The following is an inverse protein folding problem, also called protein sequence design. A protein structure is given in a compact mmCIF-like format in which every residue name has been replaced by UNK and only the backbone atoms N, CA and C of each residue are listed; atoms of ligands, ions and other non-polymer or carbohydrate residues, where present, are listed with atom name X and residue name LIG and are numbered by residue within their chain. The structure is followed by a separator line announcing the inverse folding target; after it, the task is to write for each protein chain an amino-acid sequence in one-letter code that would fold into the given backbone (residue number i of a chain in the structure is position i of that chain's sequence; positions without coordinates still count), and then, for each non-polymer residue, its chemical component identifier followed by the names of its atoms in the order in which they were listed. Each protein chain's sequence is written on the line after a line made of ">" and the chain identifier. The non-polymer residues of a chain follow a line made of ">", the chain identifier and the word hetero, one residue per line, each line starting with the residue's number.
data_IF_908024217218
#
_entry.id   IF_908024217218
#
_cell.length_a   1.000
_cell.length_b   1.000
_cell.length_c   1.000
_cell.angle_alpha   90.00
_cell.angle_beta   90.00
_cell.angle_gamma   90.00
#
_symmetry.space_group_name_H-M   'P 1'
#
loop_
_entity.id
_entity.type
_entity.pdbx_description
1 polymer ?
#
# COMPACT_ATOMS: atom_id res chain seq x y z
N UNK A 1 2.83 33.00 9.00
CA UNK A 1 2.87 32.84 7.82
C UNK A 1 3.25 31.82 7.72
N UNK A 2 2.69 30.86 7.13
CA UNK A 2 3.45 29.65 7.33
C UNK A 2 4.86 29.54 6.97
N UNK A 3 5.55 29.12 7.84
CA UNK A 3 7.10 28.10 7.31
C UNK A 3 7.12 27.64 5.83
N UNK A 4 8.44 28.01 5.25
CA UNK A 4 8.32 27.47 3.47
C UNK A 4 8.66 25.82 3.83
N UNK A 5 7.71 24.91 3.57
CA UNK A 5 7.98 23.69 3.34
C UNK A 5 9.76 23.10 3.07
N UNK A 6 10.34 22.32 4.13
CA UNK A 6 11.82 22.39 4.09
C UNK A 6 11.75 21.25 2.32
N UNK A 7 12.86 22.11 2.26
CA UNK A 7 13.27 21.60 0.52
C UNK A 7 13.55 20.03 0.63
N UNK A 8 12.35 19.64 0.12
CA UNK A 8 12.03 17.67 -0.32
C UNK A 8 13.38 17.44 -1.09
N UNK A 9 14.50 16.29 -0.05
CA UNK A 9 15.48 16.06 -0.56
C UNK A 9 15.23 15.22 -1.90
N UNK A 10 16.45 15.21 -2.66
CA UNK A 10 16.10 15.17 -4.27
C UNK A 10 16.30 13.70 -4.47
N UNK A 11 15.47 13.07 -5.36
CA UNK A 11 16.19 11.54 -5.60
C UNK A 11 17.12 11.57 -6.23
N UNK A 12 18.15 10.46 -5.91
CA UNK A 12 19.32 10.52 -6.77
C UNK A 12 19.85 9.04 -7.45
N UNK A 13 20.29 9.19 -8.68
CA UNK A 13 20.21 8.35 -9.24
C UNK A 13 21.87 8.01 -9.88
N UNK A 14 22.62 6.61 -9.81
CA UNK A 14 23.85 6.50 -10.20
C UNK A 14 23.88 5.31 -10.67
N UNK A 15 25.01 5.26 -11.69
CA UNK A 15 25.57 3.98 -12.65
C UNK A 15 27.24 4.02 -12.05
N UNK A 16 27.23 2.83 -11.59
CA UNK A 16 28.82 3.00 -11.04
C UNK A 16 29.37 1.89 -12.00
N UNK A 17 30.54 2.17 -12.33
CA UNK A 17 31.35 0.87 -13.64
C UNK A 17 32.84 0.54 -13.31
N UNK A 18 32.83 -0.09 -13.26
CA UNK A 18 34.85 -1.16 -11.97
C UNK A 18 35.94 -0.50 -12.04
N UNK A 19 36.05 0.45 -11.02
CA UNK A 19 36.84 1.01 -11.11
C UNK A 19 38.43 0.87 -10.59
N UNK A 20 39.32 1.41 -10.08
CA UNK A 20 40.15 0.87 -8.95
C UNK A 20 40.22 0.88 -7.51
N UNK A 21 39.50 1.18 -7.45
CA UNK A 21 38.95 1.76 -5.39
C UNK A 21 37.62 1.00 -5.51
N UNK A 22 37.57 0.40 -4.17
CA UNK A 22 36.31 0.15 -3.71
C UNK A 22 35.37 1.38 -3.38
N UNK A 23 33.97 1.12 -4.11
CA UNK A 23 33.09 2.12 -3.55
C UNK A 23 31.74 2.03 -2.27
N UNK A 24 32.50 2.81 -1.22
CA UNK A 24 31.22 2.72 0.16
C UNK A 24 30.09 3.77 -0.05
N UNK A 25 28.86 3.27 0.26
CA UNK A 25 27.88 4.14 0.85
C UNK A 25 27.66 3.86 2.08
N UNK A 26 27.16 4.36 3.10
CA UNK A 26 26.43 4.89 4.62
C UNK A 26 25.16 5.47 4.04
N UNK A 27 24.12 4.44 4.71
CA UNK A 27 22.82 4.78 4.51
C UNK A 27 21.80 5.01 5.86
N UNK A 28 21.22 6.38 5.90
CA UNK A 28 20.30 6.64 6.93
C UNK A 28 19.52 7.24 6.73
N UNK A 29 18.28 7.55 7.64
CA UNK A 29 17.36 8.61 7.41
C UNK A 29 16.45 8.00 6.60
N UNK A 30 15.07 9.29 6.05
CA UNK A 30 13.96 8.50 5.36
C UNK A 30 14.06 8.11 3.86
N UNK A 31 14.84 7.87 3.41
CA UNK A 31 15.15 7.32 1.81
C UNK A 31 14.54 5.87 1.58
N UNK A 32 14.17 4.90 0.97
CA UNK A 32 14.43 3.89 0.81
C UNK A 32 15.74 3.79 -0.51
N UNK A 33 16.46 3.03 -0.98
CA UNK A 33 17.25 2.70 -1.25
C UNK A 33 17.45 1.37 -2.23
N UNK A 34 17.78 0.76 -3.42
CA UNK A 34 18.19 0.28 -4.45
C UNK A 34 19.85 -0.15 -4.74
N UNK A 35 20.53 -0.83 -4.90
CA UNK A 35 21.77 -1.33 -5.07
C UNK A 35 21.44 -2.43 -6.01
N UNK A 36 21.77 -2.54 -7.46
CA UNK A 36 22.07 -3.05 -8.43
C UNK A 36 23.24 -3.47 -9.09
N UNK A 37 23.17 -4.73 -8.48
CA UNK A 37 25.17 -4.99 -8.52
C UNK A 37 25.01 -5.96 -10.37
N UNK A 38 25.16 -5.74 -11.54
CA UNK A 38 25.79 -6.32 -12.24
C UNK A 38 26.82 -7.52 -12.41
N UNK A 39 28.10 -7.28 -12.19
CA UNK A 39 29.44 -7.76 -12.26
C UNK A 39 30.01 -7.49 -10.44
N UNK A 40 30.92 -8.44 -10.06
CA UNK A 40 31.65 -8.19 -9.10
C UNK A 40 31.59 -8.26 -7.80
N UNK A 41 31.34 -8.11 -6.52
CA UNK A 41 31.57 -8.20 -4.94
C UNK A 41 31.51 -7.30 -4.84
N UNK A 42 30.87 -7.47 -3.46
CA UNK A 42 30.88 -6.54 -1.54
C UNK A 42 30.04 -7.47 -0.73
N UNK A 43 29.96 -5.84 0.39
CA UNK A 43 29.78 -6.75 1.74
C UNK A 43 28.46 -5.54 1.94
N UNK A 44 27.32 -6.02 2.75
CA UNK A 44 26.26 -4.91 3.17
C UNK A 44 26.33 -5.65 4.84
N UNK A 45 26.55 -4.26 5.49
CA UNK A 45 26.33 -4.04 6.69
C UNK A 45 25.21 -4.11 6.92
N UNK A 46 24.38 -4.61 7.49
CA UNK A 46 22.72 -4.37 8.01
C UNK A 46 22.13 -5.05 9.05
N UNK A 47 21.50 -4.01 10.04
CA UNK A 47 20.82 -4.82 11.28
C UNK A 47 21.92 -5.77 12.03
N UNK A 48 23.18 -5.02 12.40
CA UNK A 48 24.48 -6.02 12.71
C UNK A 48 24.50 -7.38 12.18
N UNK A 49 24.05 -7.34 10.68
CA UNK A 49 24.82 -8.45 9.99
C UNK A 49 25.33 -8.11 8.81
N UNK A 50 26.21 -8.86 8.51
CA UNK A 50 27.29 -8.57 7.16
C UNK A 50 26.60 -10.11 6.46
N UNK A 51 26.38 -9.46 4.77
CA UNK A 51 26.06 -10.14 4.09
C UNK A 51 26.55 -10.04 3.13
N UNK A 52 27.44 -11.00 2.27
CA UNK A 52 28.30 -10.88 0.77
C UNK A 52 27.24 -10.71 -0.39
N UNK A 53 27.04 -9.74 -0.88
CA UNK A 53 26.28 -9.60 -2.25
C UNK A 53 27.37 -10.19 -3.42
N UNK A 54 26.98 -10.87 -4.18
CA UNK A 54 27.85 -11.28 -5.34
C UNK A 54 26.98 -10.95 -7.03
N UNK A 55 27.75 -10.30 -7.77
CA UNK A 55 26.48 -10.15 -8.97
C UNK A 55 26.44 -11.06 -10.14
N UNK A 56 25.04 -11.21 -10.64
CA UNK A 56 23.89 -10.46 -10.73
C UNK A 56 23.48 -10.45 -9.66
N UNK A 57 23.27 -9.03 -8.70
CA UNK A 57 22.26 -9.07 -7.47
C UNK A 57 21.49 -7.88 -7.14
N UNK A 58 20.71 -7.63 -6.18
CA UNK A 58 19.65 -6.91 -6.14
C UNK A 58 19.64 -6.27 -4.80
N UNK A 59 19.93 -5.59 -3.85
CA UNK A 59 19.78 -4.68 -2.76
C UNK A 59 18.73 -4.02 -2.52
N UNK A 60 17.67 -4.47 -1.75
CA UNK A 60 16.55 -3.24 -1.48
C UNK A 60 16.51 -2.80 0.08
N UNK A 61 16.74 -1.56 0.70
CA UNK A 61 16.66 -1.25 1.64
C UNK A 61 15.42 -0.22 1.88
N UNK A 62 14.90 -0.58 2.60
CA UNK A 62 13.41 0.25 3.19
C UNK A 62 13.74 1.79 4.01
N UNK A 63 13.49 2.84 3.77
CA UNK A 63 13.59 4.24 4.37
C UNK A 63 13.70 3.94 6.12
N UNK A 64 14.26 4.59 6.92
CA UNK A 64 14.61 4.72 8.45
C UNK A 64 15.53 3.17 8.69
N UNK A 65 16.08 2.79 7.58
CA UNK A 65 17.27 1.54 8.16
C UNK A 65 18.28 1.76 8.02
N UNK A 66 19.34 1.70 8.83
CA UNK A 66 20.49 1.79 8.98
C UNK A 66 21.56 0.79 8.77
N UNK A 67 22.44 1.60 7.81
CA UNK A 67 23.43 -0.07 7.27
C UNK A 67 24.86 0.82 6.45
N UNK A 68 25.73 -0.23 6.02
CA UNK A 68 26.66 0.73 5.26
C UNK A 68 26.44 -0.77 3.67
N UNK A 69 26.90 -0.40 2.32
CA UNK A 69 27.35 -1.35 2.02
C UNK A 69 28.73 -0.61 0.98
N UNK A 70 29.79 -1.77 0.64
CA UNK A 70 31.02 -1.64 0.47
C UNK A 70 31.05 -2.65 -0.64
N UNK A 71 30.99 -1.86 -2.25
CA UNK A 71 31.28 -3.07 -3.50
C UNK A 71 33.05 -2.76 -3.60
N UNK A 72 33.68 -3.87 -4.10
CA UNK A 72 34.92 -3.97 -4.13
C UNK A 72 35.44 -3.68 -5.80
N UNK A 73 36.85 -2.96 -5.95
CA UNK A 73 37.48 -2.82 -7.26
C UNK A 73 36.91 -3.40 -7.55
N UNK A 74 36.59 -2.63 -9.26
CA UNK A 74 35.85 -3.70 -10.70
C UNK A 74 34.33 -3.90 -10.10
N UNK A 75 33.50 -3.81 -9.12
CA UNK A 75 32.51 -3.78 -9.17
C UNK A 75 31.54 -2.72 -10.38
N UNK A 76 30.49 -3.06 -11.11
CA UNK A 76 29.99 -2.65 -11.97
C UNK A 76 27.98 -2.49 -11.74
N UNK A 77 27.65 -1.62 -11.38
CA UNK A 77 25.92 -1.70 -11.11
C UNK A 77 25.51 -0.30 -11.30
N UNK A 78 24.56 0.17 -10.62
CA UNK A 78 23.60 1.38 -10.03
C UNK A 78 23.20 1.12 -8.60
N UNK A 79 23.17 2.66 -8.30
CA UNK A 79 22.21 2.72 -7.00
C UNK A 79 21.10 3.74 -7.38
N UNK A 80 20.00 4.14 -6.47
CA UNK A 80 18.78 4.83 -6.41
C UNK A 80 18.30 5.25 -5.10
N UNK A 81 18.59 6.47 -4.77
CA UNK A 81 18.11 6.75 -3.55
C UNK A 81 16.70 7.52 -3.32
N UNK A 82 15.92 7.15 -3.14
CA UNK A 82 13.89 7.69 -3.50
C UNK A 82 14.05 8.38 -1.90
N UNK A 83 13.00 9.26 -1.82
CA UNK A 83 12.53 10.17 -1.18
C UNK A 83 11.12 9.32 -0.43
N UNK A 84 10.58 9.28 0.56
CA UNK A 84 9.20 8.43 0.69
C UNK A 84 8.02 9.32 -0.14
N UNK A 85 7.85 10.53 -0.10
CA UNK A 85 7.10 11.33 -0.32
C UNK A 85 6.99 10.88 -2.06
N UNK A 86 8.35 10.92 -2.94
CA UNK A 86 7.84 10.37 -4.18
C UNK A 86 8.08 8.92 -4.45
N UNK A 87 8.90 7.86 -3.52
CA UNK A 87 7.78 6.58 -3.47
C UNK A 87 6.60 6.29 -3.27
N UNK A 88 5.56 6.89 -2.48
CA UNK A 88 4.60 7.51 -2.52
C UNK A 88 3.39 7.60 -3.14
N UNK A 89 4.02 8.92 -4.19
CA UNK A 89 3.48 9.27 -5.29
C UNK A 89 3.84 8.15 -6.63
N UNK A 90 4.82 7.46 -6.37
CA UNK A 90 4.97 6.51 -7.88
C UNK A 90 4.15 5.15 -7.93
N UNK A 91 3.93 4.83 -6.68
CA UNK A 91 2.86 3.65 -6.26
C UNK A 91 2.39 3.52 -7.00
N UNK A 92 2.15 1.85 -7.74
CA UNK A 92 1.08 2.05 -8.67
C UNK A 92 -0.53 1.60 -8.30
N UNK A 93 -0.98 1.92 -9.00
CA UNK A 93 -2.86 1.97 -8.48
C UNK A 93 -3.44 0.83 -8.82
N UNK A 94 -4.95 0.53 -8.05
CA UNK A 94 -5.22 -0.60 -8.08
C UNK A 94 -5.00 -1.83 -7.51
N UNK A 95 -5.33 -3.23 -8.13
CA UNK A 95 -5.15 -4.63 -7.55
C UNK A 95 -3.74 -4.76 -6.61
N UNK A 96 -3.16 -4.40 -7.17
CA UNK A 96 -1.47 -4.82 -6.60
C UNK A 96 -0.93 -3.78 -6.05
N UNK A 97 -1.70 -2.62 -5.64
CA UNK A 97 -0.96 -1.45 -4.75
C UNK A 97 -0.78 -2.35 -3.35
N UNK A 98 -1.27 -3.25 -3.14
CA UNK A 98 -1.48 -3.18 -1.44
C UNK A 98 0.24 -4.20 -1.44
N UNK A 99 0.39 -5.07 -2.26
CA UNK A 99 1.36 -6.33 -2.83
C UNK A 99 2.49 -5.63 -2.83
N UNK A 100 2.60 -4.36 -3.85
CA UNK A 100 3.54 -3.83 -4.00
C UNK A 100 4.40 -3.21 -2.88
N UNK A 101 3.29 -2.14 -2.01
CA UNK A 101 4.05 -1.87 -0.83
C UNK A 101 4.10 -2.22 0.22
N UNK A 102 3.78 -3.64 0.35
CA UNK A 102 4.36 -4.47 1.29
C UNK A 102 5.50 -5.42 1.15
N UNK A 103 6.01 -5.42 -0.53
CA UNK A 103 7.06 -6.15 -0.70
C UNK A 103 8.46 -5.11 -0.72
N UNK A 104 7.71 -3.50 -0.70
CA UNK A 104 8.81 -2.65 -0.28
C UNK A 104 9.55 -2.50 1.09
N UNK A 105 8.39 -2.35 1.99
CA UNK A 105 8.64 -2.51 3.03
C UNK A 105 9.51 -3.41 3.87
N UNK A 106 10.05 -4.25 3.46
CA UNK A 106 10.85 -5.60 3.83
C UNK A 106 12.36 -5.25 3.08
N UNK A 107 13.35 -5.27 3.62
CA UNK A 107 14.43 -5.34 2.97
C UNK A 107 14.95 -6.57 2.20
N UNK A 108 15.37 -6.43 0.97
CA UNK A 108 16.05 -7.51 0.01
C UNK A 108 17.54 -7.66 0.50
N UNK A 109 18.04 -8.16 1.03
CA UNK A 109 19.68 -8.49 1.43
C UNK A 109 20.53 -9.55 0.39
N UNK A 110 20.64 -8.77 -0.86
CA UNK A 110 21.51 -9.48 -1.89
C UNK A 110 21.33 -11.02 -2.54
N UNK A 111 19.93 -10.62 -3.21
CA UNK A 111 19.03 -11.86 -4.02
C UNK A 111 19.38 -11.71 -4.93
N UNK A 112 20.26 -12.92 -5.20
CA UNK A 112 19.92 -13.33 -7.01
C UNK A 112 19.59 -12.74 -7.77
N UNK A 113 19.84 -12.22 -8.97
CA UNK A 113 19.22 -12.16 -10.09
C UNK A 113 19.48 -13.12 -11.47
N UNK A 114 18.86 -12.97 -12.35
CA UNK A 114 19.09 -13.74 -13.90
C UNK A 114 19.68 -12.33 -14.34
N UNK A 115 20.19 -12.23 -15.28
CA UNK A 115 20.99 -11.14 -15.90
C UNK A 115 20.76 -10.18 -16.86
N UNK A 116 18.93 -11.15 -16.87
CA UNK A 116 18.30 -9.87 -18.19
C UNK A 116 17.64 -9.36 -16.93
N UNK A 117 17.21 -9.54 -15.69
CA UNK A 117 16.85 -8.93 -14.92
C UNK A 117 17.29 -7.74 -14.18
N UNK A 118 19.02 -7.68 -13.96
CA UNK A 118 19.66 -6.88 -13.61
C UNK A 118 19.73 -6.10 -14.55
N UNK A 119 20.15 -6.28 -16.06
CA UNK A 119 20.22 -5.31 -16.95
C UNK A 119 18.90 -4.40 -16.79
N UNK A 120 17.60 -4.85 -16.82
CA UNK A 120 16.56 -4.20 -16.73
C UNK A 120 16.37 -3.26 -15.59
N UNK A 121 16.99 -3.31 -14.52
CA UNK A 121 16.63 -2.73 -13.32
C UNK A 121 17.83 -1.55 -13.57
N UNK A 122 18.79 -2.07 -14.20
CA UNK A 122 20.29 -0.84 -14.50
C UNK A 122 19.35 0.15 -15.50
N UNK A 123 18.75 -0.65 -16.57
CA UNK A 123 18.52 0.52 -17.27
C UNK A 123 17.17 1.27 -17.10
N UNK A 124 16.28 0.87 -16.30
CA UNK A 124 15.44 1.87 -15.64
C UNK A 124 16.16 2.96 -14.54
N UNK A 125 17.07 2.59 -14.05
CA UNK A 125 18.16 3.25 -13.05
C UNK A 125 18.85 4.56 -13.92
N UNK A 126 19.58 4.17 -15.31
CA UNK A 126 19.51 5.13 -15.95
C UNK A 126 19.21 5.89 -16.65
N UNK A 127 17.20 5.51 -17.37
CA UNK A 127 16.56 6.43 -17.64
C UNK A 127 15.93 7.04 -16.61
N UNK A 128 16.15 7.19 -15.46
CA UNK A 128 16.02 7.99 -13.87
C UNK A 128 17.25 8.76 -14.04
N UNK A 129 18.16 8.56 -14.43
CA UNK A 129 19.33 9.20 -13.74
C UNK A 129 19.45 9.98 -14.72
N UNK A 130 18.53 9.85 -16.21
CA UNK A 130 18.83 10.47 -17.60
C UNK A 130 17.89 11.88 -17.60
N UNK A 131 16.55 11.60 -16.97
CA UNK A 131 15.47 12.69 -16.52
C UNK A 131 16.32 13.80 -15.41
N UNK A 132 16.57 12.97 -14.67
CA UNK A 132 17.16 13.83 -13.27
C UNK A 132 18.32 15.03 -13.84
N UNK A 133 19.38 14.48 -14.95
CA UNK A 133 19.85 15.39 -15.41
C UNK A 133 19.03 16.42 -16.78
N UNK A 134 18.52 16.11 -17.45
CA UNK A 134 17.64 17.10 -18.63
C UNK A 134 17.08 18.21 -18.06
N UNK A 135 16.47 18.26 -16.80
CA UNK A 135 15.78 19.38 -16.19
C UNK A 135 14.57 20.02 -17.67
N UNK A 136 14.02 19.46 -18.26
CA UNK A 136 12.95 19.38 -19.48
C UNK A 136 11.73 19.32 -19.09
N UNK A 137 10.80 20.09 -19.53
CA UNK A 137 9.55 20.01 -19.14
C UNK A 137 8.28 18.40 -19.57
N UNK A 138 8.31 18.08 -18.35
CA UNK A 138 7.71 16.44 -18.35
C UNK A 138 8.69 15.82 -17.52
N UNK A 139 10.37 15.58 -17.53
CA UNK A 139 10.83 14.92 -16.43
C UNK A 139 10.74 14.33 -15.10
N UNK A 140 10.14 15.55 -14.68
CA UNK A 140 9.30 14.82 -12.68
C UNK A 140 8.23 13.60 -13.50
N UNK A 141 7.38 13.43 -14.25
CA UNK A 141 6.34 12.35 -14.36
C UNK A 141 6.85 11.30 -15.27
N UNK A 142 8.17 11.38 -16.34
CA UNK A 142 8.62 10.63 -16.77
C UNK A 142 9.36 10.05 -15.37
N UNK A 143 10.25 10.03 -14.49
CA UNK A 143 10.82 9.73 -13.30
C UNK A 143 9.61 8.97 -12.15
N UNK A 144 8.41 9.61 -12.24
CA UNK A 144 7.31 9.16 -11.47
C UNK A 144 7.07 7.79 -12.08
N UNK A 145 7.01 7.44 -13.64
CA UNK A 145 6.64 6.23 -13.95
C UNK A 145 7.57 5.38 -13.98
N UNK A 146 8.74 6.08 -14.33
CA UNK A 146 10.30 5.16 -14.07
C UNK A 146 10.06 4.53 -12.91
N UNK A 147 10.06 5.01 -11.60
CA UNK A 147 9.84 4.52 -10.50
C UNK A 147 8.73 3.74 -10.01
N UNK A 148 7.46 3.60 -10.37
CA UNK A 148 6.41 2.88 -10.53
C UNK A 148 7.01 1.35 -11.31
N UNK A 149 7.52 1.55 -12.42
CA UNK A 149 7.83 0.18 -13.61
C UNK A 149 9.25 -0.80 -12.17
N UNK A 150 9.59 0.53 -11.99
CA UNK A 150 10.91 -0.34 -11.15
C UNK A 150 10.45 -1.24 -9.59
N UNK A 151 9.23 -0.22 -9.04
CA UNK A 151 8.59 -0.74 -7.57
C UNK A 151 8.08 -1.87 -8.45
N UNK A 152 7.38 -2.19 -9.25
CA UNK A 152 6.40 -3.43 -10.38
C UNK A 152 7.84 -4.93 -10.22
N UNK A 153 8.93 -4.25 -10.44
CA UNK A 153 9.88 -4.92 -10.77
C UNK A 153 10.72 -5.46 -9.71
N UNK A 154 10.74 -4.52 -8.83
CA UNK A 154 11.03 -5.09 -6.98
C UNK A 154 10.08 -5.98 -6.28
N UNK A 155 8.64 -5.68 -6.59
CA UNK A 155 7.96 -6.71 -6.05
C UNK A 155 7.80 -8.15 -6.94
N UNK A 156 8.37 -7.95 -8.25
CA UNK A 156 8.03 -9.51 -9.04
C UNK A 156 9.36 -10.06 -8.43
N UNK A 157 10.77 -9.37 -8.05
CA UNK A 157 11.81 -10.38 -7.29
C UNK A 157 11.32 -10.90 -6.45
N UNK A 158 11.05 -9.61 -5.53
CA UNK A 158 10.66 -10.28 -4.00
C UNK A 158 9.42 -11.32 -3.95
N UNK A 159 9.05 -11.87 -4.94
CA UNK A 159 7.85 -13.15 -4.99
C UNK A 159 8.99 -14.14 -4.39
N UNK A 160 8.61 -14.67 -2.85
CA UNK A 160 9.09 -16.35 -2.99
C UNK A 160 8.41 -17.39 -4.37
N UNK A 161 9.35 -17.89 -4.51
CA UNK A 161 8.78 -19.01 -5.42
C UNK A 161 7.27 -19.39 -5.36
N UNK A 162 6.76 -19.45 -6.52
CA UNK A 162 5.15 -19.69 -6.19
C UNK A 162 4.25 -20.46 -5.09
N UNK A 163 5.36 -21.97 -4.95
CA UNK A 163 4.99 -22.57 -3.80
C UNK A 163 4.71 -21.97 -1.73
N UNK A 164 5.06 -20.75 -1.78
CA UNK A 164 5.76 -19.79 -0.72
C UNK A 164 4.40 -18.54 -0.44
N UNK A 165 4.44 -17.83 -1.24
CA UNK A 165 3.52 -16.67 -1.44
C UNK A 165 1.63 -16.76 -0.96
N UNK A 166 1.80 -17.39 0.07
CA UNK A 166 0.34 -16.92 0.63
C UNK A 166 0.49 -15.81 1.49
N UNK A 167 -0.87 -15.26 0.99
CA UNK A 167 -0.52 -13.90 1.70
C UNK A 167 -1.22 -14.06 3.16
N UNK A 168 -0.40 -13.26 4.05
CA UNK A 168 -0.19 -13.06 5.72
C UNK A 168 -1.20 -12.80 5.63
N UNK A 169 -1.78 -13.06 7.23
CA UNK A 169 -3.00 -13.27 7.61
C UNK A 169 -3.63 -11.65 8.21
N UNK A 170 -2.41 -10.78 8.19
CA UNK A 170 -2.50 -9.15 8.20
C UNK A 170 -2.40 -8.52 6.74
N UNK A 171 -2.11 -8.97 5.72
CA UNK A 171 -2.67 -9.23 4.53
C UNK A 171 -3.98 -9.50 3.97
N UNK A 172 -4.44 -10.19 4.22
CA UNK A 172 -6.05 -10.94 3.92
C UNK A 172 -6.89 -10.09 4.67
N UNK A 173 -6.53 -9.90 6.18
CA UNK A 173 -7.52 -8.19 6.86
C UNK A 173 -7.40 -7.07 5.94
N UNK A 174 -6.37 -6.59 5.80
CA UNK A 174 -6.20 -5.50 5.39
C UNK A 174 -6.71 -5.37 3.64
N UNK A 175 -6.37 -5.96 3.79
CA UNK A 175 -7.13 -6.43 2.05
C UNK A 175 -8.51 -6.75 1.66
N UNK A 176 -8.94 -7.52 2.43
CA UNK A 176 -10.47 -7.26 3.01
C UNK A 176 -11.05 -6.22 3.40
N UNK A 177 -10.49 -5.74 4.21
CA UNK A 177 -11.43 -4.32 4.75
C UNK A 177 -11.20 -3.26 3.59
N UNK A 178 -10.01 -3.08 2.78
CA UNK A 178 -10.19 -2.22 2.20
C UNK A 178 -11.25 -2.28 0.46
N UNK A 179 -11.49 -3.41 0.32
CA UNK A 179 -12.69 -4.20 -0.63
C UNK A 179 -13.72 -4.00 -0.06
N UNK A 180 -14.28 -4.07 1.31
CA UNK A 180 -15.43 -3.85 1.87
C UNK A 180 -15.56 -2.77 1.71
N UNK A 181 -14.92 -1.78 1.71
CA UNK A 181 -15.07 -0.49 1.54
C UNK A 181 -15.61 0.08 0.28
N UNK A 182 -15.13 -0.41 -0.93
CA UNK A 182 -14.76 -0.33 -2.02
C UNK A 182 -16.67 -0.87 -2.71
N UNK A 183 -16.89 -2.16 -2.10
CA UNK A 183 -17.60 -3.01 -2.61
C UNK A 183 -18.61 -3.69 -1.62
N UNK A 184 -18.71 -2.86 -0.43
CA UNK A 184 -20.44 -3.42 0.40
C UNK A 184 -21.27 -3.38 -0.28
N UNK A 185 -21.55 -1.92 -1.64
CA UNK A 185 -22.64 -2.01 -1.69
C UNK A 185 -23.33 -2.88 -2.94
N UNK A 186 -22.44 -3.80 -3.55
CA UNK A 186 -22.48 -4.61 -4.52
C UNK A 186 -22.88 -5.93 -4.21
N UNK A 187 -22.79 -6.07 -2.35
CA UNK A 187 -23.42 -7.41 -1.91
C UNK A 187 -22.73 -8.29 -2.53
N UNK A 188 -21.17 -8.30 -2.54
CA UNK A 188 -20.47 -9.12 -3.09
C UNK A 188 -20.54 -10.58 -1.85
N UNK A 189 -20.45 -11.67 -2.32
CA UNK A 189 -20.86 -13.23 -1.56
C UNK A 189 -19.23 -13.34 -1.30
N UNK A 190 -18.52 -13.76 0.21
CA UNK A 190 -17.56 -14.05 1.13
C UNK A 190 -16.84 -14.71 -0.32
N UNK A 191 -16.81 -15.20 -1.28
CA UNK A 191 -16.50 -16.00 -2.34
C UNK A 191 -15.98 -15.25 -3.08
N UNK A 192 -16.41 -14.42 -3.49
CA UNK A 192 -15.97 -12.85 -4.50
C UNK A 192 -14.77 -11.97 -3.77
N UNK A 193 -15.10 -11.83 -2.93
CA UNK A 193 -13.77 -11.18 -2.18
C UNK A 193 -12.46 -12.15 -1.93
N UNK A 194 -12.81 -13.30 -1.61
CA UNK A 194 -11.59 -14.21 -1.22
C UNK A 194 -10.79 -14.42 -2.68
N UNK A 195 -11.68 -15.13 -3.62
CA UNK A 195 -10.99 -14.93 -4.92
C UNK A 195 -10.22 -13.50 -5.74
N UNK A 196 -10.80 -12.18 -5.53
CA UNK A 196 -9.90 -10.95 -5.86
C UNK A 196 -8.90 -10.91 -4.81
N UNK A 197 -8.68 -11.58 -3.27
CA UNK A 197 -7.78 -11.59 -2.83
C UNK A 197 -6.17 -12.56 -3.19
N UNK A 198 -7.30 -13.53 -3.74
CA UNK A 198 -6.46 -14.85 -4.30
C UNK A 198 -6.52 -15.81 -3.17
N UNK A 199 -7.42 -16.01 -2.42
CA UNK A 199 -7.33 -16.77 -1.00
C UNK A 199 -8.24 -17.93 -0.82
N UNK A 200 -8.43 -18.72 -0.29
CA UNK A 200 -10.04 -19.33 -0.17
C UNK A 200 -10.55 -18.56 0.63
N UNK A 201 -11.97 -18.91 0.66
CA UNK A 201 -12.60 -18.57 1.40
C UNK A 201 -12.50 -18.51 2.94
N UNK A 202 -12.42 -20.03 3.04
CA UNK A 202 -12.10 -20.77 4.82
C UNK A 202 -10.56 -19.84 5.58
N UNK A 203 -9.69 -19.11 4.22
CA UNK A 203 -8.84 -18.90 4.89
C UNK A 203 -8.51 -17.24 5.32
N UNK A 204 -9.94 -16.98 4.09
CA UNK A 204 -10.40 -15.30 4.28
C UNK A 204 -10.62 -14.89 5.95
N UNK A 205 -12.16 -16.44 6.33
CA UNK A 205 -12.81 -16.92 7.41
C UNK A 205 -11.95 -16.42 8.55
N UNK A 206 -10.52 -17.74 8.59
CA UNK A 206 -9.59 -17.68 9.67
C UNK A 206 -9.47 -16.58 10.05
N UNK A 207 -8.61 -15.61 8.60
CA UNK A 207 -7.45 -14.84 8.85
C UNK A 207 -8.29 -13.04 9.52
N UNK A 208 -9.56 -12.96 9.37
CA UNK A 208 -10.49 -12.12 10.06
C UNK A 208 -11.09 -12.45 11.05
N UNK A 209 -11.04 -13.68 11.43
CA UNK A 209 -12.02 -13.87 12.84
C UNK A 209 -10.70 -14.04 14.32
N UNK A 210 -9.49 -14.16 13.18
CA UNK A 210 -8.27 -14.35 14.81
C UNK A 210 -7.81 -12.88 14.98
N UNK A 211 -8.08 -11.53 13.98
CA UNK A 211 -7.56 -10.62 14.12
C UNK A 211 -8.62 -9.38 14.27
N UNK A 212 -10.11 -10.03 14.48
CA UNK A 212 -10.97 -9.07 15.04
C UNK A 212 -12.22 -9.55 15.65
N UNK A 213 -11.97 -11.14 16.24
CA UNK A 213 -12.88 -11.65 16.77
C UNK A 213 -14.30 -12.11 15.81
N UNK A 214 -14.50 -11.47 14.63
CA UNK A 214 -15.55 -11.44 13.77
C UNK A 214 -15.60 -12.12 12.70
N UNK A 215 -16.45 -12.76 12.08
CA UNK A 215 -16.81 -12.99 10.25
C UNK A 215 -16.59 -12.25 9.69
N UNK A 216 -16.23 -12.51 8.71
CA UNK A 216 -16.16 -11.39 7.29
C UNK A 216 -17.42 -11.27 6.92
N UNK A 217 -18.42 -11.73 7.08
CA UNK A 217 -19.56 -11.40 6.78
C UNK A 217 -20.43 -10.20 7.90
N UNK A 218 -20.10 -10.44 9.47
CA UNK A 218 -20.56 -9.42 10.16
C UNK A 218 -19.88 -8.25 10.00
N UNK A 219 -18.61 -8.19 9.58
CA UNK A 219 -17.69 -6.90 9.05
C UNK A 219 -18.43 -5.86 7.97
N UNK A 220 -18.65 -7.03 7.03
CA UNK A 220 -19.62 -6.63 5.71
C UNK A 220 -20.38 -5.51 6.36
N UNK A 221 -21.43 -6.42 7.05
CA UNK A 221 -23.14 -6.11 7.60
C UNK A 221 -22.93 -4.60 8.53
N UNK A 222 -21.99 -4.29 9.58
CA UNK A 222 -21.56 -3.63 10.37
C UNK A 222 -21.12 -2.20 9.41
N UNK A 223 -20.57 -2.50 7.99
CA UNK A 223 -20.17 -1.16 7.25
C UNK A 223 -21.43 -1.02 5.98
N UNK A 224 -22.29 -1.54 5.91
CA UNK A 224 -23.35 -1.13 5.57
C UNK A 224 -24.86 -0.63 6.47
N UNK A 225 -24.67 -1.03 7.56
CA UNK A 225 -25.27 -0.49 8.66
C UNK A 225 -24.33 1.14 9.07
N UNK A 226 -23.07 0.94 9.07
CA UNK A 226 -22.75 1.94 9.43
C UNK A 226 -22.96 2.94 8.69
N UNK A 227 -23.11 3.23 7.25
CA UNK A 227 -23.01 3.83 6.23
C UNK A 227 -24.85 4.32 6.18
N UNK A 228 -25.69 3.14 5.97
CA UNK A 228 -26.86 3.53 6.23
C UNK A 228 -27.10 4.32 7.62
N UNK A 229 -26.92 4.47 8.39
CA UNK A 229 -26.74 5.38 9.75
C UNK A 229 -26.51 6.92 9.47
N UNK A 230 -25.39 6.61 8.66
CA UNK A 230 -24.85 8.14 8.29
C UNK A 230 -26.08 8.68 7.10
N UNK A 231 -26.76 8.13 6.55
CA UNK A 231 -27.29 8.26 5.59
C UNK A 231 -29.17 8.81 5.78
N UNK A 232 -29.19 7.98 7.21
CA UNK A 232 -30.35 7.89 7.85
C UNK A 232 -30.54 9.44 8.71
N UNK A 233 -29.37 9.96 9.49
CA UNK A 233 -28.53 10.86 9.87
C UNK A 233 -28.87 12.04 9.06
N UNK A 234 -28.10 12.14 7.78
CA UNK A 234 -27.74 12.96 7.28
C UNK A 234 -28.40 13.76 6.37
N UNK A 235 -29.36 12.86 5.68
CA UNK A 235 -30.02 13.17 4.26
C UNK A 235 -31.61 12.99 4.68
N UNK A 236 -32.29 14.09 4.12
CA UNK A 236 -34.20 13.68 4.09
C UNK A 236 -34.42 13.11 2.92
N UNK A 237 -34.04 12.05 2.34
CA UNK A 237 -33.97 10.91 1.46
C UNK A 237 -34.85 10.05 2.58
N UNK A 238 -35.64 9.35 1.06
CA UNK A 238 -37.07 8.01 1.80
C UNK A 238 -36.11 6.76 2.16
N UNK A 239 -36.50 6.20 2.66
CA UNK A 239 -36.14 4.72 3.58
C UNK A 239 -35.84 3.80 1.88
N UNK A 240 -36.54 3.99 1.39
CA UNK A 240 -36.47 3.30 -0.03
C UNK A 240 -35.56 4.04 -1.12
N UNK A 241 -35.33 5.14 -0.91
CA UNK A 241 -34.09 5.35 -1.46
C UNK A 241 -32.52 5.47 -1.27
N UNK A 242 -32.87 5.35 0.00
CA UNK A 242 -31.54 4.57 0.86
C UNK A 242 -31.14 3.39 0.59
N UNK A 243 -32.38 2.81 0.49
CA UNK A 243 -32.02 1.08 0.52
C UNK A 243 -31.68 1.03 -1.29
N UNK A 244 -31.74 1.88 -1.82
CA UNK A 244 -31.46 1.38 -3.52
C UNK A 244 -30.07 2.36 -3.94
N UNK A 245 -29.54 3.49 -2.84
CA UNK A 245 -28.23 3.36 -2.80
C UNK A 245 -26.87 2.45 -2.02
N UNK A 246 -27.65 1.77 -0.79
CA UNK A 246 -26.94 0.69 -0.86
C UNK A 246 -27.01 -0.65 -1.27
N UNK A 247 -27.69 -0.68 -2.42
CA UNK A 247 -27.40 -1.69 -3.49
C UNK A 247 -28.56 -2.89 -3.13
N UNK A 248 -29.97 -2.52 -2.07
CA UNK A 248 -30.52 -3.56 -2.13
C UNK A 248 -31.92 -3.15 -2.67
N UNK A 249 -32.37 -4.42 -3.65
CA UNK A 249 -33.34 -4.44 -4.59
C UNK A 249 -34.91 -4.41 -4.00
N UNK A 250 -34.95 -4.58 -2.37
CA UNK A 250 -35.91 -4.40 -1.67
C UNK A 250 -36.15 -3.73 -0.40
N UNK A 251 -36.53 -2.76 -0.06
CA UNK A 251 -36.65 -1.77 1.07
C UNK A 251 -37.19 -2.84 2.31
N UNK A 252 -37.89 -3.08 2.14
CA UNK A 252 -38.84 -4.37 2.54
C UNK A 252 -37.78 -5.12 3.78
N UNK A 253 -36.97 -5.83 2.58
CA UNK A 253 -35.49 -6.42 3.14
C UNK A 253 -34.61 -5.62 3.42
N UNK A 254 -34.57 -4.71 2.84
CA UNK A 254 -33.43 -3.49 4.01
C UNK A 254 -33.70 -3.07 5.32
N UNK A 255 -35.05 -3.03 5.20
CA UNK A 255 -35.26 -2.59 7.03
C UNK A 255 -35.53 -3.93 8.15
N UNK A 256 -35.79 -5.17 7.60
CA UNK A 256 -35.32 -6.04 8.29
C UNK A 256 -33.52 -6.58 8.55
N UNK A 257 -33.13 -6.52 7.50
CA UNK A 257 -31.42 -6.62 7.69
C UNK A 257 -31.03 -5.39 8.63
N UNK A 258 -31.30 -3.77 8.13
CA UNK A 258 -30.83 -2.84 8.99
C UNK A 258 -31.54 -3.43 10.57
N UNK A 259 -32.88 -3.50 11.00
CA UNK A 259 -33.25 -4.10 12.26
C UNK A 259 -32.44 -5.19 13.12
N UNK A 260 -32.15 -6.16 12.13
CA UNK A 260 -31.48 -7.08 12.33
C UNK A 260 -30.30 -7.24 12.98
N UNK A 261 -29.31 -5.93 12.29
CA UNK A 261 -27.79 -5.86 12.54
C UNK A 261 -27.80 -4.66 13.51
N UNK A 262 -28.47 -3.71 13.56
CA UNK A 262 -28.82 -2.45 14.20
C UNK A 262 -29.45 -2.59 15.72
N UNK A 263 -30.53 -3.58 15.44
CA UNK A 263 -31.38 -3.62 17.18
C UNK A 263 -32.51 -3.04 16.95
N UNK A 264 -32.62 -2.05 15.69
CA UNK A 264 -33.60 -0.88 16.08
C UNK A 264 -34.24 -1.04 14.52
N UNK A 265 -35.18 -0.41 13.65
CA UNK A 265 -35.63 0.30 12.86
C UNK A 265 -34.58 1.01 12.13
N UNK A 266 -34.68 1.27 10.64
CA UNK A 266 -34.43 2.55 10.16
C UNK A 266 -35.47 3.63 10.51
N UNK A 267 -36.52 3.02 10.59
CA UNK A 267 -37.61 4.74 10.78
C UNK A 267 -37.06 5.04 12.00
N UNK A 268 -37.16 4.35 13.55
CA UNK A 268 -36.44 4.56 14.92
C UNK A 268 -35.75 5.20 15.11
N UNK A 269 -34.52 4.50 13.94
CA UNK A 269 -32.89 5.56 13.72
C UNK A 269 -33.37 6.58 13.76
N UNK A 270 -33.71 6.93 12.74
CA UNK A 270 -34.42 8.41 12.17
C UNK A 270 -34.90 9.23 13.48
N UNK A 271 -35.89 8.54 14.17
CA UNK A 271 -36.65 9.60 14.52
C UNK A 271 -36.25 9.56 15.96
N UNK A 272 -34.77 8.97 16.74
CA UNK A 272 -33.62 9.31 17.70
C UNK A 272 -32.76 10.26 17.06
N UNK A 273 -32.10 10.28 16.25
CA UNK A 273 -31.19 11.06 15.57
C UNK A 273 -32.16 12.34 15.51
N UNK A 274 -33.51 12.83 14.67
CA UNK A 274 -34.02 13.64 15.08
C UNK A 274 -34.29 14.39 16.21
N UNK A 275 -34.86 13.64 17.54
CA UNK A 275 -35.03 14.12 18.79
C UNK A 275 -33.59 14.40 19.34
N UNK A 276 -32.02 14.02 19.28
CA UNK A 276 -31.16 14.37 19.73
C UNK A 276 -30.48 16.02 19.20
N UNK A 277 -30.82 15.91 18.15
CA UNK A 277 -30.86 17.42 17.33
C UNK A 277 -30.91 18.23 17.98
N UNK A 278 -32.67 18.05 18.18
CA UNK A 278 -33.69 19.12 18.69
C UNK A 278 -33.14 19.40 20.16
N UNK A 279 -32.73 18.31 20.89
CA UNK A 279 -32.31 18.63 22.69
C UNK A 279 -30.68 19.15 22.46
N UNK A 280 -30.38 19.27 21.09
CA UNK A 280 -28.72 19.88 20.96
C UNK A 280 -28.90 21.17 20.72
N UNK A 281 -29.94 21.98 19.90
CA UNK A 281 -30.08 23.37 19.27
C UNK A 281 -31.00 23.84 20.71
N UNK A 282 -31.85 22.94 21.18
CA UNK A 282 -32.34 23.87 21.94
C UNK A 282 -31.53 23.82 23.68
N UNK A 283 -30.34 23.11 23.90
CA UNK A 283 -29.10 23.63 25.00
C UNK A 283 -28.20 23.98 24.64
N UNK A 284 -28.34 24.90 23.44
CA UNK A 284 -27.53 26.27 22.62
C UNK A 284 -28.07 27.20 22.23
N UNK A 285 -29.58 27.20 22.31
CA UNK A 285 -30.21 28.22 22.96
C UNK A 285 -30.58 28.82 24.09
N UNK A 286 -30.21 27.85 24.80
CA UNK A 286 -30.53 28.32 26.63
C UNK A 286 -29.36 28.79 26.97
N UNK A 287 -27.95 29.55 26.24
CA UNK A 287 -26.56 30.11 26.95
C UNK A 287 -27.42 31.45 27.13
N UNK A 288 -27.04 32.06 28.07
CA UNK A 288 -27.07 33.42 27.96
C UNK A 288 -26.04 34.76 27.10
#
# INVERSE_FOLDING_TARGET
>A
MPRPAAPSDPIEARLFQGGLAGMEWTFRGRRSRVFVLQAGSGSLTFAEQDVVVAGPAIVWIPADANGSILFEAGAEGGTLAIPDVLLGSAMPVGAIFSQVRDAITRPILGARLATADARQLLSTIAAIDQELRLDVPGAQEAVRHHLALLLLQVWRLSKPSAEQAQPSPRMILRGFVHLVELHAREHWSLAEYANTLGVTADRLNTAVRRATGRTPMELIHSRLVAEAAMLLDGSAMQIAEIANVLGFKDPAYFSRFFKRVAGHSPKAHRQDAAMKRTAQETNFAAWP
#
